data_IF_418203942972
#
_entry.id   IF_418203942972
#
_cell.length_a   1.000
_cell.length_b   1.000
_cell.length_c   1.000
_cell.angle_alpha   90.00
_cell.angle_beta   90.00
_cell.angle_gamma   90.00
#
_symmetry.space_group_name_H-M   'P 1'
#
loop_
_entity.id
_entity.type
_entity.pdbx_description
1 polymer ?
#
# COMPACT_ATOMS: atom_id res chain seq x y z
N UNK A 1 -9.62 9.47 20.81
CA UNK A 1 -8.63 10.14 19.50
C UNK A 1 -7.89 8.99 18.64
N UNK A 2 -8.75 8.57 17.19
CA UNK A 2 -8.17 7.88 16.73
C UNK A 2 -7.12 7.93 15.70
N UNK A 3 -5.64 7.62 15.90
CA UNK A 3 -4.96 7.57 14.93
C UNK A 3 -4.77 7.22 13.88
N UNK A 4 -4.83 7.05 13.16
CA UNK A 4 -5.02 6.84 11.44
C UNK A 4 -3.47 6.87 10.91
N UNK A 5 -2.99 5.36 10.09
CA UNK A 5 -1.53 5.61 9.41
C UNK A 5 -1.99 5.41 7.91
N UNK A 6 -1.02 5.87 6.85
CA UNK A 6 -1.33 5.88 5.36
C UNK A 6 -0.40 5.05 5.06
N UNK A 7 -0.09 4.11 4.02
CA UNK A 7 0.98 3.54 3.69
C UNK A 7 0.77 4.19 1.74
N UNK A 8 1.93 3.80 1.28
CA UNK A 8 1.85 4.74 -0.36
C UNK A 8 3.15 3.43 -1.05
N UNK A 9 3.13 3.39 -2.12
CA UNK A 9 3.68 2.77 -3.10
C UNK A 9 3.13 2.43 -4.65
N UNK A 10 3.65 2.88 -5.71
CA UNK A 10 3.97 2.18 -6.92
C UNK A 10 4.62 0.85 -6.89
N UNK A 11 4.02 -0.07 -7.69
CA UNK A 11 4.42 -1.40 -7.84
C UNK A 11 4.98 -1.41 -9.62
N UNK A 12 6.07 -2.08 -10.09
CA UNK A 12 7.08 -2.36 -10.87
C UNK A 12 5.76 -2.26 -12.34
N UNK A 13 6.00 -1.90 -13.63
CA UNK A 13 5.60 -2.02 -14.81
C UNK A 13 5.94 -3.38 -15.36
N UNK A 14 4.61 -3.86 -15.91
CA UNK A 14 4.60 -5.07 -16.46
C UNK A 14 3.98 -4.56 -17.89
N UNK A 15 4.78 -4.11 -18.98
CA UNK A 15 4.53 -4.46 -20.38
C UNK A 15 4.23 -5.39 -20.62
N UNK A 16 3.12 -5.58 -21.56
CA UNK A 16 2.56 -6.34 -22.50
C UNK A 16 0.56 -6.67 -22.73
N UNK A 17 0.89 -6.01 -24.02
CA UNK A 17 -0.48 -5.42 -25.22
C UNK A 17 -1.01 -7.36 -25.26
N UNK A 18 -2.34 -7.45 -24.38
CA UNK A 18 -3.16 -8.48 -24.12
C UNK A 18 -4.63 -8.22 -24.06
N UNK A 19 -5.57 -7.55 -25.26
CA UNK A 19 -6.92 -7.87 -24.79
C UNK A 19 -7.75 -6.51 -24.26
N UNK A 20 -8.62 -6.32 -24.35
CA UNK A 20 -9.41 -5.32 -23.11
C UNK A 20 -9.96 -6.31 -22.13
N UNK A 21 -9.12 -6.21 -21.21
CA UNK A 21 -9.11 -6.72 -19.79
C UNK A 21 -9.74 -5.83 -19.15
N UNK A 22 -10.53 -6.25 -18.15
CA UNK A 22 -11.46 -5.96 -17.30
C UNK A 22 -10.86 -4.71 -15.99
N UNK A 23 -10.82 -4.30 -15.20
CA UNK A 23 -9.93 -4.22 -14.16
C UNK A 23 -9.88 -5.27 -13.04
N UNK A 24 -10.92 -5.87 -13.04
CA UNK A 24 -11.15 -7.47 -12.41
C UNK A 24 -9.96 -8.33 -12.68
N UNK A 25 -9.59 -8.60 -14.02
CA UNK A 25 -8.96 -9.18 -14.64
C UNK A 25 -7.29 -8.73 -14.99
N UNK A 26 -7.07 -7.72 -14.95
CA UNK A 26 -6.00 -6.75 -14.57
C UNK A 26 -5.59 -7.34 -12.74
N UNK A 27 -6.27 -6.93 -12.26
CA UNK A 27 -6.19 -7.44 -10.50
C UNK A 27 -5.61 -8.92 -10.44
N UNK A 28 -6.77 -9.55 -11.23
CA UNK A 28 -6.18 -10.89 -10.85
C UNK A 28 -4.73 -11.54 -11.53
N UNK A 29 -4.77 -10.93 -12.14
CA UNK A 29 -3.55 -11.06 -13.00
C UNK A 29 -2.46 -10.48 -12.20
N UNK A 30 -2.08 -9.56 -11.64
CA UNK A 30 -1.04 -8.90 -11.17
C UNK A 30 -0.78 -9.54 -9.26
N UNK A 31 -2.72 -9.74 -8.89
CA UNK A 31 -2.06 -10.96 -8.17
C UNK A 31 -1.30 -12.04 -8.50
N UNK A 32 -1.57 -12.86 -9.15
CA UNK A 32 -1.31 -14.19 -9.59
C UNK A 32 0.07 -14.21 -10.13
N UNK A 33 0.49 -12.86 -10.58
CA UNK A 33 2.21 -12.74 -10.80
C UNK A 33 3.01 -12.63 -9.46
N UNK A 34 2.62 -11.70 -8.69
CA UNK A 34 3.53 -11.42 -7.52
C UNK A 34 2.81 -12.67 -6.50
N UNK A 35 1.65 -13.50 -6.69
CA UNK A 35 1.96 -14.72 -5.89
C UNK A 35 3.28 -15.87 -6.65
N UNK A 36 3.11 -15.90 -7.38
CA UNK A 36 4.23 -16.28 -8.80
C UNK A 36 5.58 -16.05 -7.65
N UNK A 37 5.90 -14.96 -8.21
CA UNK A 37 6.62 -14.29 -7.39
C UNK A 37 7.11 -14.64 -5.70
N UNK A 38 6.25 -14.74 -4.89
CA UNK A 38 6.49 -14.62 -3.72
C UNK A 38 6.57 -16.29 -3.43
N UNK A 39 5.83 -17.27 -4.16
CA UNK A 39 6.87 -18.61 -4.10
C UNK A 39 8.03 -19.12 -4.44
N UNK A 40 8.21 -18.19 -5.89
CA UNK A 40 9.50 -18.60 -6.29
C UNK A 40 10.96 -17.28 -4.90
N UNK A 41 10.44 -16.76 -4.40
CA UNK A 41 11.18 -16.17 -3.07
C UNK A 41 11.26 -16.95 -2.38
N UNK A 42 10.54 -17.40 -1.69
CA UNK A 42 10.11 -18.82 -0.94
C UNK A 42 11.04 -19.77 -0.97
N UNK A 43 11.60 -19.83 -2.48
CA UNK A 43 11.72 -21.37 -3.07
C UNK A 43 13.50 -20.92 -2.83
N UNK A 44 13.80 -19.76 -2.53
CA UNK A 44 15.49 -19.34 -2.77
C UNK A 44 15.77 -18.91 -4.62
N UNK A 45 14.89 -19.04 -5.03
CA UNK A 45 15.06 -18.92 -6.23
C UNK A 45 15.02 -17.40 -7.25
N UNK A 46 14.67 -16.71 -5.97
CA UNK A 46 15.22 -15.10 -6.16
C UNK A 46 16.09 -14.40 -5.67
N UNK A 47 16.80 -13.49 -5.87
CA UNK A 47 18.20 -13.01 -4.62
C UNK A 47 17.06 -11.95 -4.01
N UNK A 48 17.44 -12.49 -3.05
CA UNK A 48 16.62 -11.43 -2.00
C UNK A 48 17.91 -10.92 -1.56
N UNK A 49 18.16 -9.80 -1.22
CA UNK A 49 19.05 -7.67 -0.81
C UNK A 49 19.55 -9.08 -0.31
N UNK A 50 20.98 -9.32 -0.96
CA UNK A 50 22.57 -10.02 -1.11
C UNK A 50 22.90 -9.00 0.18
N UNK A 51 22.94 -9.59 1.07
CA UNK A 51 24.39 -8.99 2.01
C UNK A 51 25.67 -8.44 1.71
N UNK A 52 25.70 -7.15 1.35
CA UNK A 52 26.33 -6.51 0.32
C UNK A 52 26.53 -5.64 -0.30
N UNK A 53 25.05 -5.42 -0.85
CA UNK A 53 24.73 -4.14 -1.56
C UNK A 53 24.65 -2.68 -0.62
N UNK A 54 25.05 -2.17 -1.70
CA UNK A 54 24.51 -0.16 -0.20
C UNK A 54 23.38 -0.06 -0.01
N UNK A 55 22.32 -0.50 0.05
CA UNK A 55 21.11 0.03 0.43
C UNK A 55 20.63 1.25 -0.19
N UNK A 56 19.75 1.16 -1.21
CA UNK A 56 19.71 2.63 -1.81
C UNK A 56 18.86 3.73 -0.79
N UNK A 57 19.82 4.66 -1.15
CA UNK A 57 19.15 6.42 0.02
C UNK A 57 17.77 5.47 0.83
N UNK A 58 17.61 5.05 2.00
CA UNK A 58 16.55 4.89 2.25
C UNK A 58 15.66 6.37 2.81
N UNK A 59 14.51 6.79 2.35
CA UNK A 59 13.52 7.57 3.43
C UNK A 59 13.33 7.21 4.76
N UNK A 60 13.30 8.09 5.70
CA UNK A 60 13.35 7.59 6.86
C UNK A 60 11.74 7.39 7.25
N UNK A 61 10.40 7.77 6.40
CA UNK A 61 9.25 7.52 6.33
C UNK A 61 8.99 5.96 5.94
N UNK A 62 10.06 5.64 4.92
CA UNK A 62 10.06 4.21 4.77
C UNK A 62 9.71 3.15 5.54
N UNK A 63 9.99 3.90 7.07
CA UNK A 63 10.33 2.97 8.74
C UNK A 63 8.83 3.29 9.43
N UNK A 64 7.86 2.46 9.79
CA UNK A 64 6.98 2.61 10.46
C UNK A 64 7.26 3.93 11.55
N UNK A 65 8.22 3.82 12.63
CA UNK A 65 8.19 4.36 13.49
C UNK A 65 8.55 6.29 13.67
N UNK A 66 9.22 6.11 11.78
CA UNK A 66 9.55 7.37 11.18
C UNK A 66 8.23 8.13 10.39
N UNK A 67 7.08 7.31 10.42
CA UNK A 67 6.33 8.40 9.44
C UNK A 67 5.64 9.36 9.74
N UNK A 68 5.56 9.84 8.70
CA UNK A 68 5.02 11.46 8.47
C UNK A 68 4.02 11.91 8.98
N UNK A 69 4.15 12.92 10.50
CA UNK A 69 2.91 13.37 10.80
C UNK A 69 2.19 14.17 9.59
N UNK A 70 1.00 14.50 9.32
CA UNK A 70 0.03 14.98 8.76
C UNK A 70 -0.37 16.73 8.94
N UNK A 71 0.69 17.19 8.45
CA UNK A 71 0.13 18.72 9.29
C UNK A 71 -0.03 19.54 7.88
N UNK A 72 -0.12 19.10 7.01
CA UNK A 72 -0.58 19.79 5.54
C UNK A 72 -1.51 18.90 4.67
N UNK A 73 -1.93 19.74 3.67
CA UNK A 73 -3.11 19.38 3.03
C UNK A 73 -2.23 18.64 1.37
N UNK A 74 -1.48 18.74 1.58
CA UNK A 74 -0.57 18.19 0.12
C UNK A 74 1.03 17.86 0.45
N UNK A 75 1.31 16.76 0.17
CA UNK A 75 3.25 16.50 0.32
C UNK A 75 3.43 15.89 -1.10
N UNK A 76 4.54 15.78 -1.66
CA UNK A 76 4.65 15.87 -2.78
C UNK A 76 6.24 14.98 -3.01
N UNK A 77 6.11 14.38 -3.79
CA UNK A 77 7.83 13.09 -3.85
C UNK A 77 8.32 13.30 -5.24
N UNK A 78 9.42 13.61 -5.29
CA UNK A 78 9.79 13.90 -6.95
C UNK A 78 9.90 12.44 -7.22
N UNK A 79 10.19 11.25 -6.75
CA UNK A 79 10.35 9.85 -6.58
C UNK A 79 9.19 8.69 -5.81
N UNK A 80 9.26 7.91 -6.16
CA UNK A 80 8.89 7.15 -5.47
C UNK A 80 9.37 6.71 -4.27
N UNK A 81 9.14 6.23 -2.76
CA UNK A 81 10.19 5.17 -2.00
C UNK A 81 10.82 4.18 -3.04
N UNK A 82 11.91 4.18 -2.40
CA UNK A 82 12.71 2.99 -2.78
C UNK A 82 12.97 1.46 -2.46
N UNK A 83 12.20 1.72 -1.17
CA UNK A 83 12.36 0.30 -0.23
C UNK A 83 11.54 0.48 0.57
N UNK A 84 11.32 -0.73 1.32
CA UNK A 84 10.58 -0.60 2.62
C UNK A 84 11.43 -0.26 4.04
N UNK A 85 12.06 0.40 3.60
CA UNK A 85 13.01 0.91 4.70
C UNK A 85 13.78 -0.20 5.80
N UNK A 86 14.32 -0.17 6.92
CA UNK A 86 15.22 -1.30 7.34
C UNK A 86 14.32 -2.60 7.80
N UNK A 87 13.24 -2.10 8.22
CA UNK A 87 12.14 -3.20 8.62
C UNK A 87 11.03 -3.64 7.66
N UNK A 88 10.85 -4.65 7.26
CA UNK A 88 9.32 -4.87 6.76
C UNK A 88 8.14 -4.87 8.04
N UNK A 89 7.68 -3.96 7.94
CA UNK A 89 6.62 -4.20 9.34
C UNK A 89 4.83 -4.79 8.55
N UNK A 90 4.91 -4.94 7.22
CA UNK A 90 3.53 -5.59 6.37
C UNK A 90 3.70 -6.94 6.64
N UNK A 91 2.84 -7.46 7.19
CA UNK A 91 2.85 -9.22 7.45
C UNK A 91 2.09 -9.34 6.54
N UNK A 92 1.35 -10.78 5.85
CA UNK A 92 0.33 -11.35 4.73
C UNK A 92 -1.19 -10.94 4.84
N UNK A 93 -1.03 -10.69 6.02
CA UNK A 93 -2.54 -9.97 6.72
C UNK A 93 -3.56 -8.56 5.95
N UNK A 94 -3.02 -8.31 4.98
CA UNK A 94 -3.20 -6.50 4.15
C UNK A 94 -3.56 -7.41 3.13
N UNK A 95 -4.27 -6.60 1.68
CA UNK A 95 -4.84 -6.31 0.24
C UNK A 95 -3.11 -6.33 -0.22
N UNK A 96 -2.34 -5.63 0.42
CA UNK A 96 -0.83 -5.79 -0.26
C UNK A 96 -0.01 -6.95 -0.22
N UNK A 97 0.21 -7.59 -1.68
CA UNK A 97 1.09 -8.43 -1.41
C UNK A 97 2.37 -8.16 -1.51
N UNK A 98 3.06 -9.17 -1.09
CA UNK A 98 4.50 -9.15 -1.14
C UNK A 98 5.34 -8.30 -0.02
N UNK A 99 3.59 -7.84 1.09
CA UNK A 99 3.75 -7.20 2.05
C UNK A 99 4.37 -5.99 1.97
N UNK A 100 4.15 -5.69 0.14
CA UNK A 100 4.55 -4.06 -0.57
C UNK A 100 6.11 -3.91 0.12
N UNK A 101 6.87 -3.23 -1.26
CA UNK A 101 8.51 -3.56 -1.12
C UNK A 101 9.27 -2.54 -0.95
N UNK A 102 8.18 -1.25 -1.73
CA UNK A 102 8.72 -0.30 -1.03
C UNK A 102 7.70 0.95 -0.23
N UNK A 103 7.64 1.58 0.50
CA UNK A 103 6.79 2.29 1.06
C UNK A 103 7.54 3.70 1.55
N UNK A 104 6.06 4.46 2.05
CA UNK A 104 6.02 5.89 3.03
C UNK A 104 5.07 5.13 3.84
N UNK A 105 5.34 5.58 5.55
CA UNK A 105 4.44 6.15 5.80
C UNK A 105 3.89 6.99 6.71
N UNK A 106 2.52 7.41 6.89
CA UNK A 106 1.83 8.47 7.23
C UNK A 106 1.65 8.14 8.58
N UNK A 107 1.16 9.24 9.37
CA UNK A 107 0.46 9.02 11.28
C UNK A 107 -0.27 10.93 11.06
N UNK A 108 -1.62 10.08 11.30
CA UNK A 108 -2.72 11.57 11.60
C UNK A 108 -3.90 11.38 12.37
N UNK A 109 -4.18 12.41 13.71
CA UNK A 109 -5.19 12.47 14.01
C UNK A 109 -6.28 12.92 13.91
N UNK A 110 -7.49 12.02 13.69
CA UNK A 110 -8.83 12.17 13.08
C UNK A 110 -9.25 13.32 14.23
N UNK A 111 -9.39 14.83 14.07
CA UNK A 111 -9.89 15.95 14.97
C UNK A 111 -11.41 15.89 14.99
N UNK A 112 -12.03 15.52 14.00
CA UNK A 112 -13.41 16.40 13.37
C UNK A 112 -13.67 15.23 13.20
N UNK A 113 -14.87 14.75 13.70
CA UNK A 113 -15.81 14.00 13.16
C UNK A 113 -16.46 13.91 11.65
N UNK A 114 -16.83 12.98 10.87
CA UNK A 114 -17.06 13.54 9.59
C UNK A 114 -16.40 11.85 8.18
N UNK A 115 -16.79 12.09 7.00
CA UNK A 115 -16.02 11.60 6.00
C UNK A 115 -14.47 11.30 5.51
N UNK A 116 -13.83 11.06 5.98
CA UNK A 116 -11.92 10.99 6.18
C UNK A 116 -11.54 10.79 4.45
N UNK A 117 -10.97 11.18 3.58
CA UNK A 117 -10.50 11.00 2.20
C UNK A 117 -9.20 11.54 1.63
N UNK A 118 -8.59 11.10 0.91
CA UNK A 118 -7.11 11.66 0.32
C UNK A 118 -7.31 11.20 -0.91
N UNK A 119 -6.12 11.77 -1.85
CA UNK A 119 -5.99 11.40 -3.04
C UNK A 119 -4.65 11.20 -3.41
N UNK A 120 -4.23 9.87 -4.17
CA UNK A 120 -3.15 9.69 -4.56
C UNK A 120 -2.47 9.70 -5.58
N UNK A 121 -2.48 11.34 -6.43
CA UNK A 121 -2.28 11.81 -7.35
C UNK A 121 -0.88 11.48 -8.24
N UNK A 122 -0.57 10.41 -8.93
CA UNK A 122 0.35 9.54 -10.04
C UNK A 122 -0.25 9.05 -11.24
N UNK A 123 0.98 8.80 -11.95
CA UNK A 123 0.95 8.05 -12.95
C UNK A 123 1.51 6.52 -13.29
N UNK A 124 1.77 5.81 -11.43
CA UNK A 124 1.78 4.85 -11.40
C UNK A 124 0.86 4.48 -10.83
N UNK A 125 1.63 2.62 -9.98
CA UNK A 125 0.59 2.13 -9.64
C UNK A 125 0.77 2.39 -8.15
N UNK A 126 -0.14 3.04 -7.66
CA UNK A 126 0.15 2.97 -5.93
C UNK A 126 -0.92 2.43 -5.14
N UNK A 127 -1.04 1.59 -4.14
CA UNK A 127 -1.15 0.95 -3.06
C UNK A 127 -1.13 1.59 -1.92
N UNK A 128 -2.48 1.12 -1.33
CA UNK A 128 -2.41 1.69 0.20
C UNK A 128 -3.31 0.85 1.62
N UNK A 129 -2.69 1.13 2.20
CA UNK A 129 -3.24 0.42 3.70
C UNK A 129 -3.61 1.24 4.70
N UNK A 130 -4.20 1.26 5.20
CA UNK A 130 -4.80 2.43 6.43
C UNK A 130 -5.39 1.50 7.43
N UNK A 131 -4.47 2.23 9.03
CA UNK A 131 -4.63 1.27 9.90
C UNK A 131 -5.44 1.90 11.08
N UNK A 132 -5.47 1.69 11.94
CA UNK A 132 -5.96 2.25 13.18
C UNK A 132 -4.88 1.80 14.36
N UNK A 133 -4.25 3.11 14.20
CA UNK A 133 -2.43 2.88 14.68
C UNK A 133 -2.86 2.71 16.39
N UNK A 134 -3.56 3.23 17.31
CA UNK A 134 -4.01 2.77 18.79
C UNK A 134 -4.46 1.30 19.02
N UNK A 135 -5.59 1.06 17.66
CA UNK A 135 -6.23 -0.49 18.00
C UNK A 135 -5.00 -1.21 17.46
N UNK A 136 -4.09 -1.15 16.90
CA UNK A 136 -3.34 -2.41 16.62
C UNK A 136 -2.01 -2.39 17.70
N UNK A 137 -1.85 -1.25 18.27
CA UNK A 137 -0.91 -1.30 19.45
C UNK A 137 0.19 -0.44 18.85
N UNK A 138 0.21 -0.14 17.66
CA UNK A 138 1.27 0.66 17.47
C UNK A 138 2.09 -0.08 15.63
N UNK A 139 3.33 0.40 15.50
CA UNK A 139 4.18 -0.60 14.65
C UNK A 139 4.29 -1.73 14.52
N UNK A 140 4.40 -2.37 15.93
CA UNK A 140 4.48 -3.64 15.95
C UNK A 140 3.06 -4.55 15.74
N UNK A 141 1.36 -3.84 15.59
CA UNK A 141 0.39 -4.87 15.13
C UNK A 141 0.18 -4.85 13.49
N UNK A 142 1.14 -3.94 12.92
CA UNK A 142 1.07 -3.81 11.05
C UNK A 142 1.19 -5.16 10.50
N UNK A 143 2.40 -6.31 11.47
CA UNK A 143 2.29 -7.15 10.87
C UNK A 143 1.01 -8.73 11.16
N UNK A 144 0.09 -8.16 11.63
CA UNK A 144 -0.88 -9.53 11.97
C UNK A 144 -2.50 -8.55 11.73
N UNK A 145 -2.54 -7.47 11.99
CA UNK A 145 -3.92 -6.89 11.88
C UNK A 145 -4.55 -6.54 10.68
N UNK A 146 -5.45 -6.63 10.40
CA UNK A 146 -6.26 -6.82 9.13
C UNK A 146 -6.88 -4.76 9.17
N UNK A 147 -6.04 -4.04 8.37
CA UNK A 147 -6.09 -2.92 7.91
C UNK A 147 -7.92 -2.20 7.86
N UNK A 148 -7.75 -0.84 8.36
CA UNK A 148 -9.40 -0.70 8.18
C UNK A 148 -10.24 -0.06 6.60
N UNK A 149 -9.26 -0.15 6.08
CA UNK A 149 -9.18 0.24 4.34
C UNK A 149 -8.14 -0.40 3.93
N UNK A 150 -7.73 -0.74 2.73
CA UNK A 150 -7.23 -1.26 2.07
C UNK A 150 -7.08 -1.30 0.66
N UNK A 151 -6.45 -0.75 -0.32
CA UNK A 151 -6.54 -0.59 -1.60
C UNK A 151 -5.56 -1.37 -2.30
N UNK A 152 -5.93 -2.30 -2.87
CA UNK A 152 -5.02 -2.56 -4.11
C UNK A 152 -5.12 -2.41 -5.71
N UNK A 153 -4.48 -1.58 -6.49
CA UNK A 153 -4.75 -1.21 -7.75
C UNK A 153 -3.82 -2.19 -8.46
N UNK A 154 -4.37 -1.94 -9.44
CA UNK A 154 -3.72 -2.47 -10.82
C UNK A 154 -3.84 -1.84 -12.17
N UNK A 155 -4.19 -0.86 -12.07
CA UNK A 155 -3.97 0.08 -13.22
C UNK A 155 -3.30 1.31 -12.44
N UNK A 156 -2.35 2.11 -13.44
CA UNK A 156 -1.97 3.41 -13.53
C UNK A 156 -2.92 4.48 -12.94
N UNK A 157 -2.76 5.42 -12.00
CA UNK A 157 -3.28 6.70 -12.07
C UNK A 157 -3.60 7.01 -10.45
N UNK A 158 -4.28 7.78 -10.48
CA UNK A 158 -4.84 8.77 -9.28
C UNK A 158 -5.68 7.28 -8.65
N UNK A 159 -5.59 7.17 -7.26
CA UNK A 159 -6.17 6.47 -6.82
C UNK A 159 -6.30 6.85 -5.23
N UNK A 160 -7.04 6.44 -3.84
CA UNK A 160 -7.74 7.20 -2.45
C UNK A 160 -8.59 6.76 -2.24
N UNK A 161 -8.87 7.41 -1.15
CA UNK A 161 -10.70 7.47 -0.63
C UNK A 161 -11.31 8.57 -0.58
N UNK A 162 -12.40 8.63 -1.48
CA UNK A 162 -13.21 9.28 -1.74
C UNK A 162 -14.24 9.82 -0.59
N UNK A 163 -14.33 10.84 -0.27
CA UNK A 163 -14.77 11.95 0.97
C UNK A 163 -16.29 11.83 0.64
N UNK A 164 -16.61 12.26 -0.57
CA UNK A 164 -17.67 12.44 -1.28
C UNK A 164 -18.32 11.31 -1.71
N UNK A 165 -18.23 9.99 -2.00
CA UNK A 165 -18.53 8.83 -2.38
C UNK A 165 -18.41 7.43 -1.59
N UNK A 166 -18.34 7.41 -0.23
CA UNK A 166 -17.70 6.60 0.72
C UNK A 166 -18.51 5.38 0.27
N UNK A 167 -17.54 4.69 -0.08
CA UNK A 167 -17.69 3.39 -0.70
C UNK A 167 -17.87 2.17 0.60
N UNK A 168 -18.89 1.33 0.75
CA UNK A 168 -19.57 0.52 1.89
C UNK A 168 -18.64 -0.49 2.37
N UNK A 169 -17.84 -0.90 3.37
CA UNK A 169 -17.13 -2.02 3.63
C UNK A 169 -15.69 -1.60 4.07
N UNK A 170 -14.87 -2.59 4.49
CA UNK A 170 -13.66 -2.77 5.07
C UNK A 170 -13.04 -2.89 3.54
N UNK A 171 -12.22 -2.20 2.86
CA UNK A 171 -11.33 -2.26 1.40
C UNK A 171 -10.85 -3.33 2.40
N UNK A 172 -10.49 -4.64 1.68
CA UNK A 172 -9.80 -5.54 2.09
C UNK A 172 -10.05 -6.61 1.20
N UNK A 173 -8.96 -7.21 0.53
CA UNK A 173 -9.25 -8.60 -0.22
C UNK A 173 -9.10 -9.92 1.18
N UNK A 174 -10.34 -10.16 1.93
CA UNK A 174 -11.22 -11.05 2.33
C UNK A 174 -12.42 -10.42 2.80
N UNK A 175 -12.77 -9.03 2.34
CA UNK A 175 -14.42 -8.75 3.32
C UNK A 175 -15.07 -9.20 1.47
N UNK A 176 -15.02 -10.09 0.95
CA UNK A 176 -15.80 -10.35 -0.41
C UNK A 176 -15.98 -9.70 -1.41
N UNK A 177 -15.28 -8.50 -1.23
CA UNK A 177 -15.53 -7.38 -2.60
C UNK A 177 -13.84 -7.88 -3.05
N UNK A 178 -14.38 -7.65 -4.53
CA UNK A 178 -13.38 -7.09 -5.87
C UNK A 178 -12.37 -6.27 -5.46
N UNK A 179 -11.33 -6.53 -5.17
CA UNK A 179 -10.29 -6.28 -5.04
C UNK A 179 -9.60 -4.79 -6.03
N UNK A 180 -10.70 -3.94 -6.42
CA UNK A 180 -10.28 -3.07 -6.76
C UNK A 180 -11.83 -1.85 -6.67
N UNK A 181 -10.90 -0.79 -6.26
CA UNK A 181 -11.96 0.41 -6.17
C UNK A 181 -10.84 0.83 -7.23
N UNK A 182 -11.62 1.18 -8.54
CA UNK A 182 -11.63 1.67 -9.64
C UNK A 182 -11.00 3.45 -9.61
N UNK A 183 -9.32 3.94 -9.72
CA UNK A 183 -8.75 5.28 -9.13
C UNK A 183 -9.94 6.26 -8.98
N UNK A 184 -10.08 7.06 -8.51
CA UNK A 184 -11.37 7.87 -7.92
C UNK A 184 -11.45 8.64 -9.80
#
# INVERSE_FOLDING_TARGET
>A
MTQLRLRWLALLAFGGLVSAQTLAERAARKMRITDSLNQLAQMGLLPGPSSGVPIPLTLSESDCPNAIPVCQQTYTYTSSPPNYGAVQELGNNTCLLMKEQKTAWFIFTVQNSGTFGFLINTTYDYDFALFDYGAIGGCGGTATATPIRCNYSADYGTTGLDANNPQPGSLQWNASQPPIMPGL
#
